data_IF_258548204324
#
_entry.id   IF_258548204324
#
_cell.length_a   1.000
_cell.length_b   1.000
_cell.length_c   1.000
_cell.angle_alpha   90.00
_cell.angle_beta   90.00
_cell.angle_gamma   90.00
#
_symmetry.space_group_name_H-M   'P 1'
#
loop_
_entity.id
_entity.type
_entity.pdbx_description
1 polymer ?
#
# COMPACT_ATOMS: atom_id res chain seq x y z
N UNK A 1 7.31 -11.88 14.64
CA UNK A 1 7.59 -12.02 16.19
C UNK A 1 6.72 -12.43 16.81
N UNK A 2 7.18 -13.27 18.57
CA UNK A 2 6.54 -13.54 19.26
C UNK A 2 5.40 -12.59 19.64
N UNK A 3 4.13 -12.69 20.27
CA UNK A 3 3.43 -11.75 20.93
C UNK A 3 4.14 -11.02 21.91
N UNK A 4 4.09 -9.90 21.43
CA UNK A 4 4.52 -8.99 22.31
C UNK A 4 4.33 -8.69 23.76
N UNK A 5 5.18 -8.38 25.08
CA UNK A 5 4.89 -8.36 26.14
C UNK A 5 4.25 -6.52 26.25
N UNK A 6 3.46 -6.53 27.78
CA UNK A 6 3.32 -5.25 27.67
C UNK A 6 4.45 -4.56 27.84
N UNK A 7 5.45 -4.60 28.71
CA UNK A 7 6.98 -3.84 28.39
C UNK A 7 7.50 -3.39 27.18
N UNK A 8 7.21 -4.25 26.18
CA UNK A 8 7.96 -4.18 24.62
C UNK A 8 7.20 -3.89 23.75
N UNK A 9 5.82 -3.66 23.95
CA UNK A 9 4.78 -2.84 22.71
C UNK A 9 5.54 -1.45 22.65
N UNK A 10 5.95 -0.69 22.93
CA UNK A 10 6.33 0.48 22.39
C UNK A 10 7.94 0.70 22.18
N UNK A 11 8.70 -0.52 22.46
CA UNK A 11 10.04 -0.99 22.14
C UNK A 11 10.14 -1.05 20.51
N UNK A 12 10.99 -0.75 19.52
CA UNK A 12 11.22 -0.83 18.54
C UNK A 12 11.60 -1.95 17.70
N UNK A 13 10.91 -2.73 16.79
CA UNK A 13 10.95 -4.14 16.50
C UNK A 13 12.65 -4.34 16.16
N UNK A 14 13.26 -5.34 16.79
CA UNK A 14 14.95 -5.59 16.69
C UNK A 14 15.23 -5.43 14.90
N UNK A 15 14.50 -5.76 14.35
CA UNK A 15 14.98 -5.47 12.83
C UNK A 15 14.80 -4.13 12.06
N UNK A 16 14.98 -3.02 12.96
CA UNK A 16 14.98 -1.76 12.71
C UNK A 16 16.42 -1.75 13.43
N UNK A 17 16.70 -2.54 14.15
CA UNK A 17 18.46 -2.24 14.99
C UNK A 17 19.63 -1.60 13.82
N UNK A 18 19.49 -2.12 12.57
CA UNK A 18 21.02 -1.86 11.66
C UNK A 18 20.34 -1.04 10.64
N UNK A 19 18.85 -0.49 10.77
CA UNK A 19 18.32 0.44 9.48
C UNK A 19 18.35 1.72 9.50
N UNK A 20 19.24 2.73 8.89
CA UNK A 20 19.84 3.98 9.17
C UNK A 20 19.58 5.27 7.91
N UNK A 21 19.32 5.85 8.00
CA UNK A 21 18.91 7.01 7.58
C UNK A 21 20.34 7.91 6.85
N UNK A 22 20.20 8.97 6.06
CA UNK A 22 21.36 9.46 5.55
C UNK A 22 20.69 10.87 5.91
N UNK A 23 21.47 11.82 6.74
CA UNK A 23 20.93 12.92 7.25
C UNK A 23 22.58 13.87 6.97
N UNK A 24 22.53 15.11 6.04
CA UNK A 24 23.83 15.78 5.68
C UNK A 24 24.76 15.06 5.43
N UNK A 25 24.88 13.75 4.52
CA UNK A 25 25.87 12.93 4.88
C UNK A 25 26.24 12.07 5.74
N UNK A 26 25.51 12.13 7.08
CA UNK A 26 25.95 11.12 7.65
C UNK A 26 24.81 9.94 8.02
N UNK A 27 25.40 8.93 8.07
CA UNK A 27 24.58 7.81 8.57
C UNK A 27 23.72 7.89 9.93
N UNK A 28 22.87 7.82 10.55
CA UNK A 28 22.30 7.59 11.83
C UNK A 28 20.82 6.68 11.62
N UNK A 29 20.74 5.80 12.72
CA UNK A 29 19.60 5.16 12.74
C UNK A 29 18.68 5.39 12.93
N UNK A 30 17.40 4.76 11.85
CA UNK A 30 16.37 5.32 11.87
C UNK A 30 15.86 5.89 13.17
N UNK A 31 14.52 6.71 12.81
CA UNK A 31 13.91 6.90 14.33
C UNK A 31 12.31 6.58 13.96
N UNK A 32 11.29 6.39 14.75
CA UNK A 32 10.08 6.52 14.45
C UNK A 32 9.67 7.78 13.72
N UNK A 33 10.08 8.72 13.89
CA UNK A 33 9.96 10.26 13.03
C UNK A 33 10.22 10.32 11.89
N UNK A 34 11.60 9.27 11.58
CA UNK A 34 11.56 9.49 9.77
C UNK A 34 11.15 7.81 9.14
N UNK A 35 10.42 7.11 10.11
CA UNK A 35 9.61 6.24 9.94
C UNK A 35 7.96 6.41 8.74
N UNK A 36 7.76 7.68 9.63
CA UNK A 36 6.58 8.56 10.29
C UNK A 36 6.78 9.25 9.01
N UNK A 37 7.88 10.23 8.97
CA UNK A 37 8.04 11.10 7.68
C UNK A 37 7.83 10.05 6.13
N UNK A 38 8.46 9.36 5.90
CA UNK A 38 8.67 8.37 5.11
C UNK A 38 6.92 7.93 4.79
N UNK A 39 5.94 7.61 5.91
CA UNK A 39 5.05 7.23 5.59
C UNK A 39 3.76 8.39 4.98
N UNK A 40 4.16 9.87 5.82
CA UNK A 40 3.46 10.76 5.67
C UNK A 40 3.78 11.19 3.79
N UNK A 41 4.59 11.40 3.36
CA UNK A 41 4.80 11.72 2.44
C UNK A 41 4.37 10.76 1.36
N UNK A 42 3.39 9.50 1.20
CA UNK A 42 2.89 9.11 0.02
C UNK A 42 1.51 9.10 0.69
N UNK A 43 0.96 10.17 0.18
CA UNK A 43 -0.17 10.77 -0.31
C UNK A 43 -0.92 10.35 -1.41
N UNK A 44 -2.72 11.13 -1.23
CA UNK A 44 -3.66 10.51 -2.15
C UNK A 44 -3.88 12.06 -2.83
N UNK A 45 -4.27 11.85 -4.24
CA UNK A 45 -4.93 13.45 -4.59
C UNK A 45 -6.11 14.00 -3.73
N UNK A 46 -6.45 15.40 -3.86
CA UNK A 46 -7.89 15.48 -2.79
C UNK A 46 -9.12 15.38 -3.96
N UNK A 47 -8.80 14.83 -5.27
CA UNK A 47 -9.85 14.14 -5.86
C UNK A 47 -10.26 13.40 -5.45
N UNK A 48 -9.83 12.28 -4.67
CA UNK A 48 -10.13 10.72 -4.39
C UNK A 48 -11.32 11.17 -3.61
N UNK A 49 -12.36 9.95 -3.83
CA UNK A 49 -13.63 10.03 -2.32
C UNK A 49 -13.03 9.75 -1.16
N UNK A 50 -13.38 10.79 -0.06
CA UNK A 50 -13.04 10.70 1.20
C UNK A 50 -13.39 9.20 1.51
N UNK A 51 -14.21 8.45 1.60
CA UNK A 51 -14.33 6.45 1.99
C UNK A 51 -12.71 6.10 1.31
N UNK A 52 -12.65 6.17 0.13
CA UNK A 52 -11.40 5.70 -0.18
C UNK A 52 -9.68 6.09 0.60
N UNK A 53 -10.03 7.28 0.60
CA UNK A 53 -8.87 8.43 1.38
C UNK A 53 -8.90 8.01 2.94
N UNK A 54 -10.14 7.47 3.41
CA UNK A 54 -10.22 7.08 4.79
C UNK A 54 -9.54 5.37 4.72
N UNK A 55 -9.71 4.99 3.66
CA UNK A 55 -9.22 3.36 3.67
C UNK A 55 -8.06 3.45 3.93
N UNK A 56 -7.09 4.02 2.52
CA UNK A 56 -6.11 4.29 2.34
C UNK A 56 -5.13 5.19 3.76
N UNK A 57 -5.34 5.86 4.85
CA UNK A 57 -5.13 6.20 5.71
C UNK A 57 -5.48 5.05 6.80
N UNK A 58 -5.81 3.68 6.83
CA UNK A 58 -5.78 3.05 7.88
C UNK A 58 -4.50 1.97 7.52
N UNK A 59 -4.02 2.26 6.34
CA UNK A 59 -3.32 1.33 5.93
C UNK A 59 -1.91 1.81 6.55
N UNK A 60 -1.66 3.13 5.83
CA UNK A 60 -0.77 4.27 6.26
C UNK A 60 -0.69 4.25 8.09
N UNK A 61 -1.73 4.58 8.54
CA UNK A 61 -1.42 4.12 10.10
C UNK A 61 -1.22 2.67 10.50
N UNK A 62 -1.42 1.56 10.00
CA UNK A 62 -0.89 0.59 10.50
C UNK A 62 0.50 0.24 9.76
N UNK A 63 1.05 0.92 8.88
CA UNK A 63 2.54 1.03 8.36
C UNK A 63 3.48 1.36 9.20
N UNK A 64 2.95 2.90 9.94
CA UNK A 64 3.30 3.39 10.89
C UNK A 64 3.53 2.30 12.30
N UNK A 65 2.52 1.86 12.28
CA UNK A 65 3.09 1.03 13.58
C UNK A 65 3.84 -0.36 13.57
N UNK A 66 3.93 -0.55 12.22
CA UNK A 66 5.20 -1.24 11.59
C UNK A 66 6.29 -1.33 12.09
N UNK A 67 6.80 0.19 13.09
CA UNK A 67 7.85 -0.22 13.45
C UNK A 67 8.19 -0.49 14.99
N UNK A 68 7.11 -1.09 15.18
CA UNK A 68 6.67 -1.34 16.82
C UNK A 68 6.78 -3.21 16.43
N UNK A 69 6.04 -3.55 15.43
CA UNK A 69 5.89 -4.75 15.14
C UNK A 69 5.70 -4.70 13.99
N UNK A 70 7.10 -5.50 13.05
CA UNK A 70 7.21 -5.15 11.53
C UNK A 70 6.45 -6.27 10.94
N UNK A 71 6.14 -7.42 11.55
CA UNK A 71 4.98 -7.93 10.56
C UNK A 71 4.04 -7.36 10.42
N UNK A 72 3.56 -6.12 10.76
CA UNK A 72 2.21 -5.30 10.64
C UNK A 72 2.55 -4.58 9.36
N UNK A 73 4.19 -4.73 8.59
CA UNK A 73 4.32 -3.89 7.35
C UNK A 73 3.21 -5.37 6.67
N UNK A 74 3.27 -6.11 6.11
CA UNK A 74 2.32 -7.13 5.47
C UNK A 74 0.32 -6.92 6.04
N UNK A 75 0.46 -6.10 7.00
CA UNK A 75 -1.04 -6.11 7.02
C UNK A 75 -1.28 -4.60 6.17
N UNK A 76 -0.38 -3.91 6.81
CA UNK A 76 -0.88 -2.45 6.13
C UNK A 76 -0.93 -2.68 4.92
N UNK A 77 0.06 -3.29 3.79
CA UNK A 77 -0.11 -3.71 2.27
C UNK A 77 -1.23 -4.29 1.89
N UNK A 78 -1.70 -5.13 2.94
CA UNK A 78 -3.58 -5.81 2.20
C UNK A 78 -4.60 -4.65 2.66
N UNK A 79 -3.84 -3.86 3.52
CA UNK A 79 -4.83 -2.48 3.42
C UNK A 79 -5.01 -1.74 2.34
N UNK A 80 -3.88 -1.24 2.19
CA UNK A 80 -3.39 -0.61 0.81
C UNK A 80 -3.95 -1.16 -0.19
N UNK A 81 -3.86 -2.38 -0.64
CA UNK A 81 -4.72 -3.62 -2.11
C UNK A 81 -6.15 -3.12 -1.66
N UNK A 82 -6.64 -3.55 -0.27
CA UNK A 82 -8.06 -3.15 -0.24
C UNK A 82 -8.38 -1.75 -0.12
N UNK A 83 -7.48 -0.83 -0.03
CA UNK A 83 -8.45 0.91 -0.70
C UNK A 83 -8.10 1.03 -1.98
N UNK A 84 -7.46 0.31 -2.92
CA UNK A 84 -7.14 0.62 -4.16
C UNK A 84 -8.17 -0.06 -4.95
N UNK A 85 -8.96 -1.96 -4.60
CA UNK A 85 -9.98 -2.14 -4.63
C UNK A 85 -11.43 -1.62 -4.59
N UNK A 86 -11.28 -0.31 -3.67
CA UNK A 86 -12.19 0.32 -3.10
C UNK A 86 -12.65 1.70 -3.75
N UNK A 87 -11.54 2.05 -4.73
CA UNK A 87 -11.32 3.18 -5.19
C UNK A 87 -11.69 2.56 -6.84
N UNK A 88 -11.08 1.34 -7.44
CA UNK A 88 -12.17 0.82 -8.72
C UNK A 88 -13.09 0.63 -8.24
N UNK A 89 -14.03 0.55 -7.58
CA UNK A 89 -15.07 0.13 -7.27
C UNK A 89 -15.94 1.22 -7.35
N UNK A 90 -15.70 2.12 -6.68
CA UNK A 90 -16.02 3.80 -7.03
C UNK A 90 -15.72 4.03 -8.18
N UNK A 91 -14.84 4.20 -8.82
CA UNK A 91 -14.55 4.20 -10.37
C UNK A 91 -15.51 3.82 -11.06
N UNK A 92 -15.86 2.56 -10.93
CA UNK A 92 -16.14 1.86 -11.86
C UNK A 92 -17.76 1.81 -12.04
N UNK A 93 -18.23 1.98 -10.93
CA UNK A 93 -19.81 2.16 -10.42
C UNK A 93 -20.46 3.03 -9.56
N UNK A 94 -19.61 4.17 -9.71
CA UNK A 94 -19.85 5.29 -8.88
C UNK A 94 -20.21 4.97 -7.15
N UNK A 95 -19.80 3.84 -6.50
CA UNK A 95 -19.93 3.97 -5.37
C UNK A 95 -19.13 2.56 -4.85
N UNK A 96 -18.57 2.51 -3.48
CA UNK A 96 -17.64 1.39 -2.70
C UNK A 96 -18.41 0.33 -1.88
N UNK A 97 -19.35 0.37 -2.46
CA UNK A 97 -20.72 -1.27 -2.15
C UNK A 97 -20.09 -2.34 -2.59
N UNK A 98 -21.19 -3.33 -1.99
CA UNK A 98 -20.49 -4.73 -2.21
C UNK A 98 -20.58 -5.13 -3.71
N UNK A 99 -20.33 -4.45 -4.52
CA UNK A 99 -19.71 -5.13 -5.91
C UNK A 99 -18.83 -6.76 -6.06
N UNK A 100 -19.60 -7.42 -6.15
CA UNK A 100 -18.83 -8.52 -6.62
C UNK A 100 -17.77 -8.69 -7.57
N UNK A 101 -16.52 -9.35 -7.14
CA UNK A 101 -15.67 -9.16 -8.22
C UNK A 101 -13.90 -9.20 -7.23
N UNK A 102 -13.33 -10.28 -7.61
CA UNK A 102 -11.44 -9.84 -7.60
C UNK A 102 -11.03 -8.96 -8.00
N UNK A 103 -10.15 -8.50 -7.71
CA UNK A 103 -9.16 -7.10 -7.92
C UNK A 103 -8.85 -6.98 -9.27
N UNK A 104 -8.44 -8.25 -10.02
CA UNK A 104 -8.56 -8.95 -11.61
C UNK A 104 -9.35 -8.32 -12.24
N UNK A 105 -10.66 -8.51 -11.75
CA UNK A 105 -12.17 -8.35 -12.26
C UNK A 105 -12.55 -6.54 -12.64
N UNK A 106 -11.30 -5.91 -11.07
CA UNK A 106 -11.74 -4.31 -11.42
C UNK A 106 -10.96 -4.08 -12.12
N UNK A 107 -9.90 -4.19 -12.39
CA UNK A 107 -8.17 -3.82 -13.08
C UNK A 107 -8.99 -4.37 -14.36
N UNK A 108 -9.25 -4.94 -14.80
CA UNK A 108 -9.53 -5.54 -16.16
C UNK A 108 -10.95 -4.71 -17.07
N UNK A 109 -11.38 -4.34 -16.30
CA UNK A 109 -12.85 -3.03 -16.17
C UNK A 109 -12.43 -1.68 -16.14
N UNK A 110 -11.63 -1.78 -15.47
CA UNK A 110 -11.28 -0.28 -14.91
C UNK A 110 -10.16 0.15 -16.76
N UNK A 111 -9.48 -0.99 -16.81
CA UNK A 111 -8.45 -1.03 -18.28
C UNK A 111 -9.20 -0.56 -19.67
N UNK A 112 -10.56 -1.66 -19.96
CA UNK A 112 -11.56 -1.42 -20.56
C UNK A 112 -12.23 0.01 -20.43
N UNK A 113 -12.67 1.04 -19.50
CA UNK A 113 -13.02 1.79 -19.49
C UNK A 113 -12.02 2.97 -19.65
N UNK A 114 -10.73 2.88 -20.14
CA UNK A 114 -9.75 3.39 -20.00
C UNK A 114 -9.47 4.57 -19.00
N UNK A 115 -9.68 3.90 -17.89
CA UNK A 115 -8.96 4.54 -16.83
C UNK A 115 -7.51 4.29 -16.06
N UNK A 116 -7.12 2.71 -16.18
CA UNK A 116 -5.78 2.21 -16.27
C UNK A 116 -5.28 2.31 -18.15
N UNK A 117 -3.77 2.04 -17.86
CA UNK A 117 -3.66 1.74 -19.16
C UNK A 117 -3.50 0.38 -19.58
N UNK A 118 -4.37 0.11 -20.86
CA UNK A 118 -4.28 -1.22 -21.75
C UNK A 118 -3.23 -2.06 -21.31
N UNK A 119 -3.65 -3.21 -20.88
CA UNK A 119 -2.21 -4.59 -21.00
C UNK A 119 -1.55 -4.89 -22.31
N UNK A 120 -0.77 -4.55 -22.13
CA UNK A 120 0.26 -4.70 -23.62
C UNK A 120 0.38 -6.35 -23.62
N UNK A 121 0.08 -6.86 -24.90
CA UNK A 121 -0.20 -8.19 -25.24
C UNK A 121 1.15 -9.56 -24.79
N UNK A 122 2.02 -8.64 -24.26
CA UNK A 122 3.03 -9.78 -23.58
C UNK A 122 3.25 -9.26 -21.82
N UNK A 123 2.53 -8.53 -21.55
CA UNK A 123 2.82 -7.64 -20.48
C UNK A 123 2.91 -9.08 -19.20
N UNK A 124 3.29 -9.19 -18.15
CA UNK A 124 3.41 -9.66 -17.01
C UNK A 124 3.95 -8.87 -15.73
N UNK A 125 3.96 -9.82 -14.22
CA UNK A 125 4.19 -8.63 -13.13
C UNK A 125 5.46 -8.13 -13.12
N UNK A 126 6.41 -8.36 -14.23
CA UNK A 126 7.58 -8.20 -14.10
C UNK A 126 7.92 -6.88 -15.69
N UNK A 127 6.86 -6.74 -16.30
CA UNK A 127 6.89 -5.84 -17.15
C UNK A 127 5.39 -4.58 -17.11
N UNK A 128 4.60 -4.86 -16.18
CA UNK A 128 3.09 -4.08 -16.05
C UNK A 128 2.92 -4.06 -14.55
N UNK A 129 3.51 -3.11 -13.97
CA UNK A 129 2.93 -2.70 -12.59
C UNK A 129 1.90 -3.00 -11.75
N UNK A 130 0.51 -3.00 -12.80
CA UNK A 130 -0.42 -3.52 -12.26
C UNK A 130 -0.57 -4.74 -11.97
N UNK A 131 -0.43 -5.19 -13.08
CA UNK A 131 -0.03 -7.01 -12.64
C UNK A 131 0.69 -7.15 -11.53
N UNK A 132 1.54 -6.60 -11.17
CA UNK A 132 2.67 -7.01 -10.27
C UNK A 132 1.94 -6.92 -8.45
N UNK A 133 1.14 -5.40 -8.76
CA UNK A 133 0.07 -5.33 -8.03
C UNK A 133 -1.13 -6.22 -7.61
N UNK A 134 -1.43 -7.14 -8.23
CA UNK A 134 -2.39 -8.36 -8.47
C UNK A 134 -1.67 -9.35 -7.59
N UNK A 135 -0.66 -9.69 -8.83
CA UNK A 135 0.31 -11.01 -7.94
C UNK A 135 0.30 -10.68 -6.48
N UNK A 136 1.11 -9.63 -6.24
CA UNK A 136 1.70 -9.46 -4.60
C UNK A 136 0.38 -9.30 -3.86
N UNK A 137 -0.76 -8.98 -4.46
CA UNK A 137 -2.00 -9.07 -3.36
C UNK A 137 -2.63 -10.47 -3.21
N UNK A 138 -2.59 -11.10 -4.34
CA UNK A 138 -3.32 -12.77 -4.56
C UNK A 138 -1.93 -13.54 -3.19
N UNK A 139 -1.18 -13.53 -3.99
CA UNK A 139 0.23 -13.91 -2.27
C UNK A 139 -0.47 -13.49 -1.09
N UNK A 140 -0.64 -12.39 -0.56
CA UNK A 140 -0.37 -11.95 1.08
C UNK A 140 -2.07 -12.40 1.10
N UNK A 141 -2.86 -12.69 -0.20
CA UNK A 141 -4.44 -12.76 0.46
C UNK A 141 -4.87 -14.66 1.36
N UNK A 142 -3.86 -15.68 0.76
CA UNK A 142 -4.28 -16.85 1.29
C UNK A 142 -3.50 -17.23 2.57
N UNK A 143 -3.14 -16.02 3.31
CA UNK A 143 -2.49 -16.46 4.62
C UNK A 143 -1.01 -17.31 4.29
N UNK A 144 -0.04 -16.20 4.36
CA UNK A 144 1.30 -15.34 4.46
C UNK A 144 2.19 -15.89 5.86
N UNK A 145 3.35 -16.74 5.51
CA UNK A 145 4.50 -16.48 5.87
C UNK A 145 5.45 -15.32 6.06
N UNK A 146 5.10 -14.20 4.71
CA UNK A 146 5.60 -13.40 4.27
C UNK A 146 6.49 -12.25 5.55
N UNK A 147 7.46 -12.02 5.15
CA UNK A 147 8.20 -10.56 6.02
C UNK A 147 8.67 -9.76 5.04
N UNK A 148 7.89 -8.78 4.75
CA UNK A 148 7.98 -7.62 4.06
C UNK A 148 9.45 -6.45 4.54
N UNK A 149 10.56 -5.99 4.19
CA UNK A 149 11.02 -4.94 4.91
C UNK A 149 10.47 -3.75 4.77
N UNK A 150 10.88 -2.68 5.22
CA UNK A 150 10.01 -1.27 5.65
C UNK A 150 10.35 -0.63 3.52
N UNK A 151 11.51 -0.94 3.16
CA UNK A 151 11.01 -0.79 1.66
C UNK A 151 10.21 -1.06 0.87
N UNK A 152 9.96 -2.44 0.70
CA UNK A 152 9.52 -3.35 0.02
C UNK A 152 7.78 -2.69 0.13
N UNK A 153 7.44 -2.73 1.92
CA UNK A 153 6.29 -2.49 2.17
C UNK A 153 5.94 -0.73 1.28
N UNK A 154 6.94 0.18 1.68
CA UNK A 154 6.45 1.37 1.26
C UNK A 154 6.45 1.20 -0.61
N UNK A 155 7.26 0.97 -0.71
CA UNK A 155 6.74 0.56 -2.74
C UNK A 155 5.94 -0.07 -2.88
N UNK A 156 5.07 -0.95 -2.28
CA UNK A 156 3.79 -1.49 -2.44
C UNK A 156 2.51 -0.40 -2.28
N UNK A 157 2.99 0.50 -0.77
CA UNK A 157 1.72 1.23 -0.72
C UNK A 157 1.86 2.43 -1.94
N UNK A 158 3.07 2.96 -2.14
CA UNK A 158 3.26 4.14 -2.90
C UNK A 158 2.38 3.92 -4.39
N UNK A 159 3.06 2.41 -5.15
CA UNK A 159 2.40 1.77 -5.95
C UNK A 159 0.95 1.91 -6.25
N UNK A 160 0.20 1.94 -4.97
CA UNK A 160 -1.01 1.18 -4.53
C UNK A 160 -1.43 3.34 -4.90
N UNK A 161 -0.71 4.33 -3.74
CA UNK A 161 -1.51 5.62 -3.98
C UNK A 161 -1.52 6.01 -5.18
N UNK A 162 -0.60 6.00 -6.20
CA UNK A 162 -0.45 6.23 -7.45
C UNK A 162 -1.62 5.95 -8.54
N UNK A 163 -1.59 4.44 -8.36
CA UNK A 163 -2.86 4.15 -9.34
C UNK A 163 -4.27 4.56 -8.67
N UNK A 164 -4.34 4.64 -7.06
CA UNK A 164 -6.05 5.50 -6.43
C UNK A 164 -5.60 6.83 -7.16
N UNK A 165 -5.13 7.34 -7.20
CA UNK A 165 -4.47 9.32 -7.73
C UNK A 165 -5.02 9.12 -9.22
N UNK A 166 -4.18 8.32 -9.88
CA UNK A 166 -4.24 8.33 -11.07
C UNK A 166 -5.97 7.86 -11.79
N UNK A 167 -7.17 7.24 -11.14
CA UNK A 167 -8.40 6.95 -11.57
C UNK A 167 -8.96 8.46 -11.55
N UNK A 168 -8.57 9.42 -10.36
CA UNK A 168 -9.34 10.48 -10.33
C UNK A 168 -7.91 11.97 -10.48
N UNK A 169 -8.29 12.40 -12.19
CA UNK A 169 -7.40 13.21 -12.34
C UNK A 169 -8.10 14.52 -11.63
N UNK A 170 -7.45 15.52 -11.65
CA UNK A 170 -8.04 16.94 -11.07
C UNK A 170 -8.96 17.15 -11.94
N UNK A 171 -9.81 18.00 -11.28
CA UNK A 171 -11.00 18.47 -12.20
C UNK A 171 -10.34 19.74 -12.39
N UNK A 172 -10.34 20.04 -14.09
CA UNK A 172 -9.69 21.01 -14.74
C UNK A 172 -10.82 22.55 -14.80
#
# INVERSE_FOLDING_TARGET
>A
MPFKSLDDILKPDPRFADLCVVQGGIARRMTLADHHGAVADISLSDAVPGEVGAAFDRARNTIIYAFFDYDLFVVGEVQAFGAFELALKHRLNGHGGAARGTLRNLVDRARKGGFLPALTPAANALADPIEALIALRNGLSHGTSDIHSPGMALEVVEACAFWITHIYPPAL
#
